data_IF_329033174307
#
_entry.id   IF_329033174307
#
_cell.length_a   1.000
_cell.length_b   1.000
_cell.length_c   1.000
_cell.angle_alpha   90.00
_cell.angle_beta   90.00
_cell.angle_gamma   90.00
#
_symmetry.space_group_name_H-M   'P 1'
#
loop_
_entity.id
_entity.type
_entity.pdbx_description
1 polymer ?
#
# COMPACT_ATOMS: atom_id res chain seq x y z
N UNK A 1 4.88 20.10 -18.59
CA UNK A 1 5.30 18.98 -17.82
C UNK A 1 3.47 18.18 -17.22
N UNK A 2 3.88 16.78 -17.97
CA UNK A 2 1.86 16.44 -17.33
C UNK A 2 2.33 15.97 -16.13
N UNK A 3 1.28 15.68 -14.87
CA UNK A 3 0.35 15.39 -13.69
C UNK A 3 1.56 14.07 -13.69
N UNK A 4 1.54 13.37 -14.50
CA UNK A 4 1.51 11.91 -14.78
C UNK A 4 3.35 11.66 -14.22
N UNK A 5 4.18 13.03 -14.81
CA UNK A 5 5.53 12.76 -14.27
C UNK A 5 6.03 12.56 -13.57
N UNK A 6 5.55 13.28 -12.42
CA UNK A 6 6.07 13.34 -10.71
C UNK A 6 4.89 12.56 -9.71
N UNK A 7 5.81 11.71 -9.16
CA UNK A 7 4.68 11.23 -8.15
C UNK A 7 4.85 11.37 -7.01
N UNK A 8 4.12 11.18 -5.60
CA UNK A 8 4.41 11.36 -4.86
C UNK A 8 4.02 10.07 -3.93
N UNK A 9 4.88 9.45 -3.44
CA UNK A 9 4.17 8.30 -2.58
C UNK A 9 4.58 8.35 -1.50
N UNK A 10 3.25 7.93 -0.07
CA UNK A 10 3.20 8.26 0.56
C UNK A 10 2.93 6.78 1.51
N UNK A 11 4.20 6.68 2.43
CA UNK A 11 4.15 5.62 3.27
C UNK A 11 3.26 5.95 4.55
N UNK A 12 3.05 4.88 5.83
CA UNK A 12 2.37 5.26 6.49
C UNK A 12 3.19 5.83 7.85
N UNK A 13 4.58 5.97 8.19
CA UNK A 13 5.64 6.39 8.97
C UNK A 13 5.57 7.93 9.73
N UNK A 14 5.79 8.03 10.61
CA UNK A 14 5.81 9.04 11.55
C UNK A 14 6.43 10.01 10.78
N UNK A 15 7.45 9.86 9.77
CA UNK A 15 8.31 11.27 9.34
C UNK A 15 7.51 11.92 8.68
N UNK A 16 6.27 11.36 7.80
CA UNK A 16 5.23 11.95 6.64
C UNK A 16 4.14 13.26 7.82
N UNK A 17 4.52 13.61 9.33
CA UNK A 17 3.81 14.40 9.83
C UNK A 17 3.70 15.82 9.44
N UNK A 18 5.11 16.14 9.52
CA UNK A 18 5.58 17.62 9.62
C UNK A 18 5.27 18.22 8.09
N UNK A 19 4.87 16.92 6.79
CA UNK A 19 4.62 17.43 5.44
C UNK A 19 3.10 18.16 5.21
N UNK A 20 2.73 19.10 4.39
CA UNK A 20 1.44 19.75 4.49
C UNK A 20 1.69 18.92 3.13
N UNK A 21 0.62 17.33 3.25
CA UNK A 21 0.19 16.48 1.55
C UNK A 21 -1.01 17.26 0.85
N UNK A 22 -1.79 17.86 1.28
CA UNK A 22 -2.91 18.25 0.47
C UNK A 22 -1.59 19.26 -0.93
N UNK A 23 -0.80 20.35 -0.20
CA UNK A 23 0.01 21.36 -1.26
C UNK A 23 0.68 20.07 -2.22
N UNK A 24 1.48 18.49 -2.15
CA UNK A 24 1.64 18.09 -3.42
C UNK A 24 0.81 17.46 -4.26
N UNK A 25 -0.47 17.18 -3.99
CA UNK A 25 -1.16 17.77 -5.39
C UNK A 25 -1.15 18.81 -6.23
N UNK A 26 -0.48 19.85 -5.98
CA UNK A 26 -0.35 21.02 -6.82
C UNK A 26 1.16 20.43 -7.97
N UNK A 27 1.85 19.79 -7.16
CA UNK A 27 3.25 19.31 -8.13
C UNK A 27 2.84 18.33 -8.67
N UNK A 28 2.26 17.38 -8.25
CA UNK A 28 2.35 15.84 -9.23
C UNK A 28 1.11 14.97 -8.71
N UNK A 29 1.26 13.72 -8.89
CA UNK A 29 0.08 12.78 -8.19
C UNK A 29 0.50 11.86 -7.03
N UNK A 30 -0.45 12.29 -6.23
CA UNK A 30 -0.25 11.56 -4.92
C UNK A 30 -1.14 10.13 -4.50
N UNK A 31 0.01 9.08 -4.53
CA UNK A 31 -0.46 7.59 -4.40
C UNK A 31 0.03 7.66 -2.79
N UNK A 32 -1.13 7.12 -1.70
CA UNK A 32 -1.01 7.01 -1.00
C UNK A 32 -1.45 5.54 -0.57
N UNK A 33 -0.98 4.51 0.77
CA UNK A 33 -1.43 3.44 0.77
C UNK A 33 -2.22 2.97 2.40
N UNK A 34 -3.12 1.89 2.24
CA UNK A 34 -3.55 1.05 3.14
C UNK A 34 -4.34 2.61 3.49
N UNK A 35 -4.17 2.72 5.19
CA UNK A 35 -4.95 3.81 6.24
C UNK A 35 -5.09 4.91 6.20
N UNK A 36 -4.39 5.38 5.11
CA UNK A 36 -4.11 6.73 4.24
C UNK A 36 -5.60 7.25 4.25
N UNK A 37 -6.19 6.87 3.42
CA UNK A 37 -7.84 7.12 3.28
C UNK A 37 -8.26 7.57 4.46
N UNK A 38 -8.10 7.06 5.35
CA UNK A 38 -9.21 7.50 6.66
C UNK A 38 -8.98 9.00 7.22
N UNK A 39 -8.10 9.58 6.90
CA UNK A 39 -7.33 11.28 7.12
C UNK A 39 -6.96 11.76 6.16
N UNK A 40 -6.50 11.44 4.84
CA UNK A 40 -6.19 11.97 3.34
C UNK A 40 -6.83 11.45 1.93
N UNK A 41 -7.58 12.12 0.98
CA UNK A 41 -8.04 11.70 -0.38
C UNK A 41 -6.53 11.79 -1.30
N UNK A 42 -5.64 10.84 -1.17
CA UNK A 42 -4.84 10.68 -2.55
C UNK A 42 -5.42 11.04 -3.85
N UNK A 43 -4.66 10.98 -4.31
CA UNK A 43 -4.62 10.82 -6.13
C UNK A 43 -5.41 9.28 -6.57
N UNK A 44 -4.49 8.57 -5.91
CA UNK A 44 -4.50 6.95 -6.04
C UNK A 44 -4.36 6.48 -4.89
N UNK A 45 -4.91 5.44 -4.23
CA UNK A 45 -5.41 4.28 -3.35
C UNK A 45 -4.89 3.27 -3.29
N UNK A 46 -3.65 2.65 -2.60
CA UNK A 46 -2.77 1.01 -2.81
C UNK A 46 -3.29 0.81 -1.53
N UNK A 47 -4.01 -0.97 -1.28
CA UNK A 47 -3.91 -1.57 -0.40
C UNK A 47 -3.83 -3.34 -0.99
N UNK A 48 -2.62 -3.63 -0.16
CA UNK A 48 -2.96 -5.34 -1.05
C UNK A 48 -3.33 -6.33 -0.04
N UNK A 49 -3.88 -6.01 1.98
CA UNK A 49 -4.08 -6.19 3.01
C UNK A 49 -5.26 -6.47 2.77
N UNK A 50 -6.26 -8.21 2.91
CA UNK A 50 -7.41 -8.48 2.48
C UNK A 50 -8.27 -7.07 3.47
N UNK A 51 -8.54 -7.41 4.69
CA UNK A 51 -8.63 -6.54 5.76
C UNK A 51 -8.91 -4.86 5.28
N UNK A 52 -7.48 -4.62 5.21
CA UNK A 52 -7.74 -2.99 4.67
C UNK A 52 -8.68 -2.46 3.39
N UNK A 53 -8.67 -3.79 2.39
CA UNK A 53 -9.07 -3.47 1.17
C UNK A 53 -10.50 -3.71 1.31
N UNK A 54 -11.35 -4.43 2.08
CA UNK A 54 -12.02 -4.81 2.43
C UNK A 54 -13.13 -3.69 3.08
N UNK A 55 -11.98 -3.31 4.16
CA UNK A 55 -12.66 -2.14 4.95
C UNK A 55 -12.81 -0.56 4.14
N UNK A 56 -11.95 -0.24 3.03
CA UNK A 56 -12.02 0.64 2.00
C UNK A 56 -12.96 0.52 1.25
N UNK A 57 -13.01 -0.50 0.31
CA UNK A 57 -14.06 -1.08 -0.48
C UNK A 57 -16.06 -0.61 0.02
N UNK A 58 -15.84 -1.08 1.38
CA UNK A 58 -17.04 -0.83 2.60
C UNK A 58 -17.85 0.18 2.90
N UNK A 59 -16.36 1.02 2.89
CA UNK A 59 -16.23 2.55 3.27
C UNK A 59 -17.20 3.72 2.24
N UNK A 60 -17.15 2.78 0.98
CA UNK A 60 -17.80 3.74 -0.09
C UNK A 60 -16.75 4.47 -0.98
N UNK A 61 -15.20 4.61 -0.43
CA UNK A 61 -14.10 5.13 -1.01
C UNK A 61 -13.63 4.81 -2.41
N UNK A 62 -13.82 3.38 -2.31
CA UNK A 62 -13.44 2.69 -3.94
C UNK A 62 -14.49 3.23 -4.84
N UNK A 63 -16.00 3.49 -4.44
CA UNK A 63 -16.62 4.11 -5.00
C UNK A 63 -17.22 5.56 -5.95
N UNK A 64 -15.96 6.32 -5.23
CA UNK A 64 -15.45 7.40 -5.54
C UNK A 64 -13.94 8.02 -6.15
N UNK A 65 -13.18 7.07 -5.41
CA UNK A 65 -11.66 7.48 -5.81
C UNK A 65 -10.92 6.46 -6.73
N UNK A 66 -9.91 6.61 -7.16
CA UNK A 66 -9.40 5.58 -7.89
C UNK A 66 -8.55 4.77 -7.21
N UNK A 67 -8.45 3.37 -6.84
CA UNK A 67 -7.87 2.44 -5.65
C UNK A 67 -7.34 1.36 -6.34
N UNK A 68 -6.16 0.70 -6.30
CA UNK A 68 -5.50 -0.47 -6.24
C UNK A 68 -6.29 -1.54 -5.28
N UNK A 69 -6.90 -2.67 -5.36
CA UNK A 69 -6.87 -3.67 -4.40
C UNK A 69 -6.06 -4.69 -4.30
N UNK A 70 -5.28 -5.46 -3.89
CA UNK A 70 -4.90 -6.85 -3.69
C UNK A 70 -5.76 -7.96 -3.93
N UNK A 71 -5.70 -8.93 -4.66
CA UNK A 71 -6.02 -9.90 -5.45
C UNK A 71 -7.69 -9.66 -5.46
N UNK A 72 -8.13 -8.45 -5.87
CA UNK A 72 -9.48 -8.03 -5.75
C UNK A 72 -10.46 -8.25 -7.07
N UNK A 73 -10.63 -9.69 -7.71
CA UNK A 73 -11.03 -10.08 -8.34
C UNK A 73 -12.91 -10.56 -8.10
N UNK A 74 -13.75 -9.71 -8.69
CA UNK A 74 -14.74 -10.21 -8.72
C UNK A 74 -15.52 -11.96 -8.59
N UNK A 75 -16.18 -12.55 -8.26
CA UNK A 75 -16.40 -14.00 -8.62
C UNK A 75 -18.12 -13.99 -8.45
N UNK A 76 -19.19 -14.48 -9.28
CA UNK A 76 -20.58 -14.85 -8.89
C UNK A 76 -20.82 -14.86 -7.06
N UNK A 77 -21.88 -14.49 -6.82
CA UNK A 77 -22.39 -14.92 -5.30
C UNK A 77 -22.08 -16.27 -5.17
N UNK A 78 -22.87 -16.92 -6.16
CA UNK A 78 -23.11 -18.30 -5.91
C UNK A 78 -21.82 -18.97 -5.70
N UNK A 79 -21.06 -18.50 -6.36
CA UNK A 79 -19.49 -19.42 -6.45
C UNK A 79 -18.69 -18.77 -4.90
N UNK A 80 -19.02 -17.91 -4.20
CA UNK A 80 -18.64 -17.43 -2.91
C UNK A 80 -19.25 -18.04 -1.62
N UNK A 81 -20.52 -18.10 -1.95
CA UNK A 81 -21.79 -19.32 -1.14
C UNK A 81 -21.18 -20.48 -0.93
N UNK A 82 -20.79 -21.07 -2.22
CA UNK A 82 -20.03 -22.76 -2.62
C UNK A 82 -18.91 -22.69 -1.91
N UNK A 83 -18.07 -22.15 -1.96
CA UNK A 83 -16.86 -21.88 -1.11
C UNK A 83 -16.76 -22.06 0.44
N UNK A 84 -17.91 -20.77 0.97
CA UNK A 84 -18.25 -20.87 2.33
C UNK A 84 -18.66 -22.86 3.01
N UNK A 85 -19.39 -23.34 1.88
CA UNK A 85 -19.56 -24.78 2.60
C UNK A 85 -18.59 -25.34 2.92
N UNK A 86 -17.47 -25.09 2.04
CA UNK A 86 -16.32 -25.89 2.13
C UNK A 86 -15.36 -25.32 3.54
N UNK A 87 -15.71 -24.02 4.30
CA UNK A 87 -14.46 -23.85 4.99
C UNK A 87 -14.77 -23.82 6.79
N UNK A 88 -13.49 -23.84 7.23
CA UNK A 88 -13.69 -23.49 8.72
C UNK A 88 -12.99 -22.50 9.47
N UNK A 89 -13.51 -21.30 10.04
CA UNK A 89 -13.33 -20.38 10.63
C UNK A 89 -14.11 -19.65 10.49
N UNK A 90 -13.54 -18.24 11.17
CA UNK A 90 -14.23 -16.94 11.32
C UNK A 90 -14.87 -16.25 9.98
N UNK A 91 -15.49 -15.43 10.08
CA UNK A 91 -16.21 -14.66 8.52
C UNK A 91 -16.79 -13.22 8.68
N UNK A 92 -16.40 -12.67 7.97
CA UNK A 92 -16.36 -11.23 8.02
C UNK A 92 -17.13 -10.77 6.80
N UNK A 93 -18.72 -10.76 6.27
CA UNK A 93 -19.38 -10.78 5.23
C UNK A 93 -20.50 -10.09 4.87
N UNK A 94 -19.95 -8.60 4.09
CA UNK A 94 -21.07 -7.77 3.88
C UNK A 94 -21.41 -7.72 2.13
N UNK A 95 -22.70 -8.86 1.74
CA UNK A 95 -22.57 -9.40 0.53
C UNK A 95 -23.64 -7.98 -0.43
N UNK A 96 -24.00 -6.77 0.39
CA UNK A 96 -24.43 -5.60 -0.25
C UNK A 96 -25.74 -5.78 -1.12
N UNK A 97 -26.37 -6.86 -1.06
CA UNK A 97 -27.10 -7.20 -2.49
C UNK A 97 -26.91 -7.44 -3.38
N UNK A 98 -25.29 -7.61 -4.02
CA UNK A 98 -24.60 -7.42 -4.99
C UNK A 98 -24.86 -8.87 -6.20
N UNK A 99 -24.48 -8.85 -6.91
CA UNK A 99 -24.50 -10.16 -7.78
C UNK A 99 -23.41 -10.79 -7.84
N UNK A 100 -21.88 -10.08 -7.69
CA UNK A 100 -20.86 -10.36 -7.52
C UNK A 100 -20.03 -10.20 -6.63
N UNK A 101 -19.67 -10.42 -5.92
CA UNK A 101 -18.26 -10.44 -4.56
C UNK A 101 -16.95 -10.92 -5.19
N UNK A 102 -16.11 -10.11 -3.94
CA UNK A 102 -14.62 -10.54 -3.39
C UNK A 102 -14.90 -11.27 -2.54
N UNK A 103 -14.15 -12.43 -3.06
CA UNK A 103 -13.88 -13.41 -1.60
C UNK A 103 -12.13 -13.71 -1.16
N UNK A 104 -11.68 -13.19 -0.19
CA UNK A 104 -10.59 -13.62 0.42
C UNK A 104 -10.38 -14.47 1.39
N UNK A 105 -9.86 -15.50 1.39
CA UNK A 105 -9.64 -17.21 1.90
C UNK A 105 -9.07 -16.36 3.80
N UNK A 106 -8.69 -17.31 4.33
CA UNK A 106 -7.78 -16.98 5.45
C UNK A 106 -6.16 -16.38 5.17
N UNK A 107 -6.12 -15.59 6.33
CA UNK A 107 -4.81 -14.44 5.73
C UNK A 107 -4.64 -14.27 4.08
N UNK A 108 -5.58 -14.14 3.20
CA UNK A 108 -5.78 -13.04 2.06
C UNK A 108 -4.97 -13.87 1.37
N UNK A 109 -5.02 -15.49 1.37
CA UNK A 109 -4.61 -16.25 -0.09
C UNK A 109 -5.41 -17.11 0.25
N UNK A 110 -5.95 -17.94 -1.24
CA UNK A 110 -7.01 -18.87 -1.02
C UNK A 110 -6.09 -20.63 -0.60
N UNK A 111 -6.10 -20.01 0.78
CA UNK A 111 -5.55 -21.23 1.93
C UNK A 111 -6.70 -21.89 2.36
N UNK A 112 -7.30 -23.01 1.40
CA UNK A 112 -8.58 -24.22 2.08
C UNK A 112 -7.66 -25.25 2.39
N UNK A 113 -6.99 -25.33 3.21
CA UNK A 113 -7.03 -26.76 4.19
C UNK A 113 -7.11 -26.85 5.31
N UNK A 114 -8.33 -27.54 5.84
CA UNK A 114 -8.30 -27.94 7.52
C UNK A 114 -7.21 -28.38 8.00
N UNK A 115 -6.84 -27.79 9.04
CA UNK A 115 -5.22 -28.00 9.53
C UNK A 115 -4.18 -27.06 9.42
N UNK A 116 -4.52 -26.17 8.60
CA UNK A 116 -3.82 -24.41 8.75
C UNK A 116 -4.30 -23.68 9.61
N UNK A 117 -3.37 -22.35 9.86
CA UNK A 117 -4.24 -21.01 10.28
C UNK A 117 -5.28 -20.79 9.85
N UNK A 118 -6.86 -20.98 10.56
CA UNK A 118 -8.07 -20.50 9.99
C UNK A 118 -8.05 -19.35 9.79
N UNK A 119 -7.89 -18.43 10.38
CA UNK A 119 -8.05 -16.71 9.86
C UNK A 119 -9.39 -16.82 9.94
N UNK A 120 -9.25 -15.28 9.56
CA UNK A 120 -10.88 -14.54 8.81
C UNK A 120 -11.14 -14.32 7.38
N UNK A 121 -12.33 -15.53 7.26
CA UNK A 121 -12.41 -15.28 5.27
C UNK A 121 -13.59 -13.62 5.29
N UNK A 122 -13.17 -13.28 4.66
CA UNK A 122 -13.57 -11.80 4.26
C UNK A 122 -14.37 -12.16 2.67
N UNK A 123 -15.87 -11.41 2.50
CA UNK A 123 -16.88 -11.19 1.53
C UNK A 123 -17.11 -10.19 1.69
N UNK A 124 -17.37 -9.54 0.38
CA UNK A 124 -17.74 -7.97 0.13
C UNK A 124 -18.72 -8.41 -1.08
N UNK A 125 -20.11 -7.68 -1.02
CA UNK A 125 -20.15 -7.81 -2.59
C UNK A 125 -19.97 -6.40 -3.08
N UNK A 126 -19.73 -6.32 -4.72
CA UNK A 126 -19.21 -5.28 -5.43
C UNK A 126 -20.36 -4.40 -6.17
N UNK A 127 -20.32 -3.43 -7.03
CA UNK A 127 -20.92 -3.17 -7.39
C UNK A 127 -20.31 -2.65 -8.66
N UNK A 128 -20.99 -2.59 -9.83
CA UNK A 128 -20.81 -2.37 -11.19
C UNK A 128 -20.23 -0.78 -11.45
N UNK A 129 -18.94 -0.74 -12.05
CA UNK A 129 -18.52 0.80 -12.25
C UNK A 129 -18.12 1.70 -10.92
N UNK A 130 -17.46 0.85 -9.89
CA UNK A 130 -16.42 0.98 -9.14
C UNK A 130 -15.11 2.05 -9.39
N UNK A 131 -14.25 2.35 -8.93
CA UNK A 131 -13.14 2.58 -9.33
C UNK A 131 -11.88 2.24 -8.72
N UNK A 132 -12.01 0.62 -8.65
CA UNK A 132 -10.99 -0.72 -8.06
C UNK A 132 -10.47 -0.47 -9.19
N UNK A 133 -9.15 -0.73 -9.09
CA UNK A 133 -7.94 -2.06 -10.38
C UNK A 133 -7.44 -2.93 -9.24
N UNK A 134 -7.79 -4.52 -10.21
CA UNK A 134 -7.12 -5.55 -9.38
C UNK A 134 -5.69 -5.19 -9.40
N UNK A 135 -4.73 -5.23 -8.33
CA UNK A 135 -3.62 -5.38 -8.92
C UNK A 135 -2.34 -6.55 -7.89
N UNK A 136 -1.34 -7.20 -8.95
CA UNK A 136 -0.94 -8.02 -7.75
C UNK A 136 -0.19 -7.96 -7.10
N UNK A 137 -0.17 -8.40 -5.97
CA UNK A 137 0.79 -7.90 -4.73
C UNK A 137 2.56 -8.69 -4.85
N UNK A 138 2.59 -10.07 -5.89
CA UNK A 138 3.54 -10.82 -6.48
C UNK A 138 4.54 -9.79 -7.53
N UNK A 139 5.76 -9.59 -7.09
CA UNK A 139 6.64 -9.29 -8.55
C UNK A 139 7.90 -9.94 -8.74
N UNK A 140 7.74 -11.49 -9.51
CA UNK A 140 8.61 -11.18 -9.49
C UNK A 140 8.47 -12.69 -8.45
N UNK A 141 9.99 -12.99 -7.70
CA UNK A 141 9.67 -13.47 -6.41
C UNK A 141 9.64 -12.98 -5.41
N UNK A 142 9.32 -11.50 -5.23
CA UNK A 142 9.18 -10.80 -3.99
C UNK A 142 7.23 -10.68 -3.49
N UNK A 143 7.22 -10.71 -2.53
CA UNK A 143 5.46 -10.55 -2.11
C UNK A 143 5.89 -8.76 -1.08
N UNK A 144 5.68 -8.35 -2.28
CA UNK A 144 5.56 -6.42 -1.92
C UNK A 144 4.77 -6.45 -0.86
N UNK A 145 4.84 -5.56 0.00
CA UNK A 145 4.21 -4.80 1.49
C UNK A 145 3.27 -3.31 0.43
N UNK A 146 2.18 -3.27 0.68
CA UNK A 146 1.22 -2.18 0.60
C UNK A 146 2.10 -1.05 -0.51
N UNK A 147 3.36 -0.60 0.58
CA UNK A 147 3.56 0.58 0.72
C UNK A 147 4.88 0.64 -0.51
N UNK A 148 5.60 -0.54 -0.49
CA UNK A 148 6.66 -0.62 -1.58
C UNK A 148 6.01 -0.87 -3.06
N UNK A 149 4.61 -1.43 -3.21
CA UNK A 149 3.95 -2.09 -4.29
C UNK A 149 3.61 -0.74 -4.86
N UNK A 150 3.02 0.29 -3.70
CA UNK A 150 2.47 1.43 -4.31
C UNK A 150 4.14 2.58 -5.18
N UNK A 151 4.82 2.05 -4.54
CA UNK A 151 6.32 2.56 -5.69
C UNK A 151 6.60 2.28 -6.75
N UNK A 152 6.45 0.91 -7.00
CA UNK A 152 6.73 0.35 -7.96
C UNK A 152 5.39 0.34 -9.28
N UNK A 153 4.11 0.69 -8.33
CA UNK A 153 2.71 1.03 -9.31
C UNK A 153 3.25 2.22 -9.74
N UNK A 154 3.98 3.23 -8.88
CA UNK A 154 4.39 4.69 -9.52
C UNK A 154 5.32 4.53 -11.08
N UNK A 155 6.23 3.49 -10.84
CA UNK A 155 6.84 3.28 -11.91
C UNK A 155 6.04 2.29 -13.14
N UNK A 156 4.91 2.05 -12.83
CA UNK A 156 4.39 1.07 -13.84
C UNK A 156 3.49 1.93 -14.23
N UNK A 157 2.61 2.88 -13.93
CA UNK A 157 1.96 4.01 -14.45
C UNK A 157 3.15 5.06 -15.26
N UNK A 158 4.36 4.84 -15.31
CA UNK A 158 4.81 5.80 -16.19
C UNK A 158 5.78 6.95 -15.74
N UNK A 159 6.07 7.23 -13.95
CA UNK A 159 6.75 7.79 -13.55
C UNK A 159 8.32 8.59 -13.36
N UNK A 160 8.49 9.57 -14.04
CA UNK A 160 9.77 9.69 -14.07
C UNK A 160 10.55 10.16 -12.50
N UNK A 161 9.56 10.92 -12.02
CA UNK A 161 10.05 11.09 -10.91
C UNK A 161 9.88 10.70 -9.48
N UNK A 162 10.20 10.11 -8.88
CA UNK A 162 9.42 9.27 -7.43
C UNK A 162 9.76 9.87 -5.86
N UNK A 163 9.24 10.58 -5.23
CA UNK A 163 9.42 11.11 -3.78
C UNK A 163 8.55 9.93 -2.98
N UNK A 164 9.94 9.18 -2.37
CA UNK A 164 9.22 8.37 -1.09
C UNK A 164 9.60 8.75 0.08
N UNK A 165 8.49 9.27 0.80
CA UNK A 165 7.82 10.05 1.94
C UNK A 165 6.87 9.17 2.71
N UNK A 166 7.66 9.40 3.92
CA UNK A 166 7.05 8.48 5.05
C UNK A 166 7.14 7.18 5.28
N UNK A 167 8.41 6.61 5.00
CA UNK A 167 8.92 5.20 4.48
C UNK A 167 10.05 4.91 5.40
N UNK A 168 9.51 4.65 6.72
CA UNK A 168 10.47 4.87 8.13
C UNK A 168 11.04 3.39 8.25
N UNK A 169 12.11 2.82 7.86
CA UNK A 169 12.57 1.76 7.68
C UNK A 169 12.77 1.21 9.11
N UNK A 170 13.26 1.90 9.80
CA UNK A 170 14.06 1.94 11.25
C UNK A 170 13.25 2.71 12.13
N UNK A 171 12.70 2.57 13.39
CA UNK A 171 12.39 2.95 14.33
C UNK A 171 13.85 3.48 15.53
N UNK A 172 13.47 4.51 16.30
CA UNK A 172 14.79 4.75 17.30
C UNK A 172 14.63 3.38 18.75
N UNK A 173 13.60 2.79 18.79
CA UNK A 173 13.07 2.27 20.10
C UNK A 173 12.73 0.60 19.81
N UNK A 174 12.72 0.26 17.70
CA UNK A 174 12.36 -0.84 17.38
C UNK A 174 11.22 -1.18 17.40
N UNK A 175 10.19 -0.03 17.57
CA UNK A 175 8.56 -0.29 17.23
C UNK A 175 7.96 -0.35 16.31
N UNK A 176 6.85 -0.50 16.20
CA UNK A 176 6.08 -0.07 14.98
C UNK A 176 5.91 1.33 14.31
N UNK A 177 6.79 1.89 13.94
CA UNK A 177 6.38 3.24 13.40
C UNK A 177 5.95 3.06 12.10
N UNK A 178 3.89 3.43 12.65
CA UNK A 178 3.04 3.17 11.87
C UNK A 178 2.03 4.52 12.70
N UNK A 179 1.79 5.39 11.90
CA UNK A 179 0.93 6.71 12.18
C UNK A 179 -0.33 6.10 12.93
N UNK A 180 -0.86 5.01 11.85
CA UNK A 180 -2.22 3.80 12.34
C UNK A 180 -2.03 3.38 13.34
N UNK A 181 -0.94 2.66 13.76
CA UNK A 181 -0.38 1.57 15.09
C UNK A 181 -1.35 1.85 16.05
N UNK A 182 -2.25 0.99 16.58
CA UNK A 182 -3.41 0.44 17.73
C UNK A 182 -4.35 0.98 16.78
N UNK A 183 -4.69 1.65 15.93
CA UNK A 183 -6.19 1.52 14.92
C UNK A 183 -7.04 0.20 14.69
N UNK A 184 -8.08 0.02 14.28
CA UNK A 184 -8.39 -0.90 13.18
C UNK A 184 -7.89 -1.48 12.42
N UNK A 185 -7.24 -2.79 12.47
CA UNK A 185 -5.88 -3.70 11.21
C UNK A 185 -4.91 -3.32 11.12
N UNK A 186 -4.43 -2.38 12.44
CA UNK A 186 -3.38 -2.68 12.65
C UNK A 186 -2.61 -3.27 14.03
N UNK A 187 -1.60 -3.68 14.12
CA UNK A 187 -1.12 -3.94 15.12
C UNK A 187 -0.60 -3.01 16.15
N UNK A 188 -0.81 -3.20 17.43
CA UNK A 188 -0.48 -2.14 18.46
C UNK A 188 0.97 -1.91 19.07
N UNK A 189 0.53 -0.10 19.35
CA UNK A 189 1.77 0.85 19.20
C UNK A 189 2.93 -0.19 19.71
N UNK A 190 2.97 -0.94 21.01
CA UNK A 190 4.13 -1.27 21.81
C UNK A 190 4.68 -2.35 20.89
N UNK A 191 3.78 -3.48 19.58
CA UNK A 191 4.53 -3.94 19.09
C UNK A 191 5.68 -3.67 18.47
N UNK A 192 6.48 -4.49 18.43
CA UNK A 192 8.03 -4.92 18.27
C UNK A 192 7.99 -5.42 16.68
N UNK A 193 9.00 -4.24 15.71
CA UNK A 193 9.08 -4.43 14.23
C UNK A 193 9.93 -5.95 13.82
N UNK A 194 9.25 -6.56 12.94
CA UNK A 194 10.13 -8.10 13.41
C UNK A 194 11.74 -7.31 12.13
N UNK A 195 12.61 -7.83 12.09
CA UNK A 195 13.76 -7.35 11.45
C UNK A 195 13.72 -8.06 10.05
N UNK A 196 12.73 -9.25 9.55
CA UNK A 196 12.91 -9.98 8.93
C UNK A 196 12.03 -8.84 7.88
N UNK A 197 10.81 -8.14 8.15
CA UNK A 197 10.08 -7.26 7.62
C UNK A 197 10.60 -5.89 7.27
N UNK A 198 11.82 -5.32 8.05
CA UNK A 198 12.72 -4.74 7.31
C UNK A 198 13.59 -5.20 6.16
N UNK A 199 14.28 -6.75 6.18
CA UNK A 199 15.04 -6.56 5.63
C UNK A 199 14.68 -7.14 4.21
N UNK A 200 12.90 -7.19 4.02
CA UNK A 200 12.06 -7.61 3.10
C UNK A 200 12.06 -6.11 2.53
N UNK A 201 11.45 -5.08 3.08
CA UNK A 201 11.53 -3.80 2.82
C UNK A 201 12.19 -3.13 1.93
N UNK A 202 13.69 -3.43 2.08
CA UNK A 202 14.95 -2.96 1.51
C UNK A 202 15.40 -3.85 0.73
N UNK A 203 14.89 -5.06 0.05
CA UNK A 203 14.92 -5.60 -0.66
C UNK A 203 13.82 -5.25 -1.78
N UNK A 204 12.63 -5.13 -1.13
CA UNK A 204 11.15 -4.60 -2.28
C UNK A 204 11.80 -3.13 -2.97
N UNK A 205 12.44 -2.16 -2.08
CA UNK A 205 12.75 -0.85 -2.62
C UNK A 205 13.46 -0.85 -3.78
N UNK A 206 14.56 -1.72 -3.39
CA UNK A 206 15.86 -1.91 -3.91
C UNK A 206 15.14 -2.65 -5.59
N UNK A 207 14.63 -4.10 -5.32
CA UNK A 207 14.20 -4.45 -6.69
C UNK A 207 13.40 -3.40 -7.53
N UNK A 208 13.06 -2.77 -6.95
CA UNK A 208 11.91 -1.33 -7.50
C UNK A 208 13.01 -0.17 -8.71
N UNK A 209 14.29 -0.25 -7.58
CA UNK A 209 15.30 0.59 -8.30
C UNK A 209 16.07 0.50 -9.26
N UNK A 210 15.92 -0.89 -9.15
CA UNK A 210 16.89 -1.76 -10.09
C UNK A 210 16.18 -2.21 -11.60
N UNK A 211 14.98 -1.94 -11.38
CA UNK A 211 13.60 -2.67 -12.52
C UNK A 211 13.56 -1.27 -13.64
N UNK A 212 13.29 0.30 -12.63
CA UNK A 212 12.95 1.41 -13.51
C UNK A 212 14.18 2.34 -13.16
N UNK A 213 15.64 1.64 -14.71
CA UNK A 213 16.38 2.69 -14.00
C UNK A 213 16.51 4.02 -14.62
N UNK A 214 15.19 4.23 -15.46
CA UNK A 214 15.13 5.87 -16.05
C UNK A 214 14.22 6.55 -14.82
N UNK A 215 13.96 6.12 -14.21
CA UNK A 215 13.22 6.72 -13.14
C UNK A 215 13.89 7.17 -11.99
N UNK A 216 13.97 8.55 -11.66
CA UNK A 216 14.88 9.35 -10.84
C UNK A 216 14.07 9.00 -9.36
N UNK A 217 14.55 8.45 -8.07
CA UNK A 217 13.41 8.30 -7.04
C UNK A 217 14.56 9.48 -6.03
N UNK A 218 13.78 9.50 -4.96
CA UNK A 218 13.83 10.80 -3.78
C UNK A 218 13.43 10.25 -2.58
N UNK A 219 14.34 9.73 -1.55
CA UNK A 219 14.09 9.45 -0.35
C UNK A 219 13.88 10.69 0.70
N UNK A 220 12.68 10.94 1.03
CA UNK A 220 12.78 11.98 1.64
C UNK A 220 12.63 11.64 3.01
N UNK A 221 13.80 12.10 4.01
CA UNK A 221 14.04 11.50 5.18
C UNK A 221 14.50 12.91 6.02
N UNK A 222 13.81 12.90 7.67
CA UNK A 222 14.41 14.25 7.63
C UNK A 222 15.81 13.87 8.49
N UNK A 223 16.78 13.25 8.59
CA UNK A 223 17.58 12.72 9.06
C UNK A 223 18.76 12.10 8.48
N UNK A 224 18.39 12.17 6.84
CA UNK A 224 19.11 11.93 5.99
C UNK A 224 20.19 10.90 6.02
N UNK A 225 19.67 9.47 7.06
CA UNK A 225 20.02 8.11 7.07
C UNK A 225 20.22 7.15 5.72
N UNK A 226 21.30 7.14 5.09
CA UNK A 226 21.14 6.00 4.01
C UNK A 226 21.22 4.34 4.52
N UNK A 227 20.78 4.06 3.65
CA UNK A 227 20.26 2.25 3.84
C UNK A 227 21.75 1.90 2.62
N UNK A 228 22.79 0.98 3.26
CA UNK A 228 23.68 0.75 2.39
C UNK A 228 23.56 -0.28 1.71
N UNK A 229 22.40 -0.95 1.56
CA UNK A 229 21.82 -1.77 0.51
C UNK A 229 21.77 -0.81 -1.15
N UNK A 230 21.40 0.25 -0.74
CA UNK A 230 21.31 1.14 -1.62
C UNK A 230 22.42 2.32 -2.26
N UNK A 231 23.38 2.10 -1.59
CA UNK A 231 24.31 3.03 -2.05
C UNK A 231 24.66 3.12 -3.49
N UNK A 232 24.41 1.58 -4.28
CA UNK A 232 24.77 1.44 -5.69
C UNK A 232 23.94 1.77 -6.64
N UNK A 233 22.72 2.14 -5.81
CA UNK A 233 21.55 2.90 -7.04
C UNK A 233 21.49 4.20 -7.44
N UNK A 234 22.36 4.52 -8.56
CA UNK A 234 22.71 5.13 -9.44
C UNK A 234 20.98 6.39 -9.81
N UNK A 235 19.99 6.16 -9.57
CA UNK A 235 19.14 6.86 -9.50
C UNK A 235 18.04 6.70 -8.13
N UNK A 236 18.61 6.60 -7.25
CA UNK A 236 18.33 6.64 -5.75
C UNK A 236 19.49 8.26 -5.29
N UNK A 237 18.51 9.26 -4.94
CA UNK A 237 19.17 10.03 -4.26
C UNK A 237 18.18 10.45 -2.62
N UNK A 238 18.79 10.80 -1.86
CA UNK A 238 18.24 11.45 -0.31
C UNK A 238 18.33 12.93 -0.47
N UNK A 239 17.16 12.95 -0.01
CA UNK A 239 16.53 14.41 0.50
C UNK A 239 16.06 14.95 1.95
N UNK A 240 16.38 16.24 2.22
CA UNK A 240 15.42 16.26 3.32
C UNK A 240 13.91 17.30 3.05
N UNK A 241 13.23 17.51 3.89
CA UNK A 241 11.89 18.29 3.87
C UNK A 241 12.45 19.41 3.54
N UNK A 242 12.85 20.39 4.19
CA UNK A 242 13.58 21.89 3.30
C UNK A 242 13.63 21.49 1.25
N UNK A 243 14.56 20.21 1.38
CA UNK A 243 15.32 20.12 -0.04
C UNK A 243 13.22 20.02 -1.04
N UNK A 244 12.18 19.20 0.03
CA UNK A 244 11.32 19.19 -0.93
C UNK A 244 10.25 20.07 -0.92
N UNK A 245 10.35 21.58 0.46
CA UNK A 245 9.77 22.78 0.38
C UNK A 245 10.49 23.81 -0.46
N UNK A 246 11.40 23.40 -1.06
CA UNK A 246 12.13 24.52 -2.08
C UNK A 246 11.44 24.15 -3.55
N UNK A 247 10.91 22.85 -3.76
CA UNK A 247 10.12 22.15 -5.42
C UNK A 247 9.39 23.54 -6.21
N UNK A 248 8.66 24.29 -4.87
CA UNK A 248 7.74 25.55 -5.58
C UNK A 248 8.82 26.79 -6.37
N UNK A 249 10.51 26.75 -5.94
CA UNK A 249 11.12 27.72 -6.52
C UNK A 249 12.30 27.40 -7.65
N UNK A 250 11.81 26.23 -8.69
CA UNK A 250 12.60 25.95 -9.95
C UNK A 250 11.57 25.45 -10.93
#
# INVERSE_FOLDING_TARGET
MGKNMRVFCLGNGPSRKSIDLESLKSYGTVIGCNAIYRDFTPDILVALDSRIGHEIYRSGYALKNKTYLGYWTPVPKMVAETMLESMGGETNIEWNNAEDVVYHGADGVFTLMVGNNLGMTYITGVVPNDFVENIEPEIGDFAYSTGARAIYLACELGAKEVYIIGYDLFSADGTIDNIYAGTDGYADKLSKVDKGDIYDWIKQHKNTFDSFPNTNFYKVNPNLNEINEWKNCKNLKYISHLDLDTLDKK
#
